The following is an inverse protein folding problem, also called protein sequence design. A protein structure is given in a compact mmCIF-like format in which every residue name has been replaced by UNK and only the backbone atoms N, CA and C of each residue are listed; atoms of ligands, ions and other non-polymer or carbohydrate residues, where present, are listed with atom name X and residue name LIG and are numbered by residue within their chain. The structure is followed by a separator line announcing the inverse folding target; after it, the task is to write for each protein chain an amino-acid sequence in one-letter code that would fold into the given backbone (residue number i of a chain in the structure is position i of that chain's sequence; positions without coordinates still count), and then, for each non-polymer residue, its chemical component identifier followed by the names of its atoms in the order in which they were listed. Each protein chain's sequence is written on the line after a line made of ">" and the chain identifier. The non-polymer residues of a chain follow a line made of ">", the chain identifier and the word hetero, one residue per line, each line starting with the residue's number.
data_IF_140233236805
#
_entry.id   IF_140233236805
#
_cell.length_a   1.000
_cell.length_b   1.000
_cell.length_c   1.000
_cell.angle_alpha   90.00
_cell.angle_beta   90.00
_cell.angle_gamma   90.00
#
_symmetry.space_group_name_H-M   'P 1'
#
loop_
_entity.id
_entity.type
_entity.pdbx_description
1 polymer ?
#
# COMPACT_ATOMS: atom_id res chain seq x y z
N UNK A 1 -10.95 -4.96 -16.47
CA UNK A 1 -9.93 -5.37 -15.85
C UNK A 1 -10.07 -5.39 -14.56
N UNK A 2 -9.23 -6.18 -13.60
CA UNK A 2 -10.35 -6.45 -12.61
C UNK A 2 -9.26 -5.99 -11.70
N UNK A 3 -9.44 -4.58 -10.47
CA UNK A 3 -8.85 -3.56 -10.26
C UNK A 3 -8.24 -3.70 -8.70
N UNK A 4 -8.55 -5.27 -8.08
CA UNK A 4 -7.87 -5.75 -6.98
C UNK A 4 -8.91 -6.47 -6.13
N UNK A 5 -8.31 -7.88 -5.72
CA UNK A 5 -9.18 -9.22 -5.32
C UNK A 5 -9.27 -8.80 -3.82
N UNK A 6 -10.02 -8.35 -2.90
CA UNK A 6 -10.32 -8.05 -1.48
C UNK A 6 -11.20 -9.66 -0.89
N UNK A 7 -9.66 -10.34 0.04
CA UNK A 7 -10.12 -11.24 1.08
C UNK A 7 -10.81 -10.48 2.17
N UNK A 8 -12.07 -11.24 2.90
CA UNK A 8 -12.42 -11.65 4.18
C UNK A 8 -11.71 -11.63 5.12
N UNK A 9 -10.07 -12.65 4.69
CA UNK A 9 -9.09 -12.83 5.68
C UNK A 9 -7.78 -12.26 5.28
N UNK A 10 -7.41 -11.45 5.46
CA UNK A 10 -6.04 -10.38 5.41
C UNK A 10 -5.10 -11.63 6.66
N UNK A 11 -4.29 -11.73 5.35
CA UNK A 11 -2.79 -12.33 6.42
C UNK A 11 -2.25 -11.25 7.41
N UNK A 12 -1.35 -11.84 8.04
CA UNK A 12 -0.66 -11.21 9.06
C UNK A 12 0.26 -10.40 8.58
N UNK A 13 0.50 -9.17 8.67
CA UNK A 13 1.94 -8.14 8.63
C UNK A 13 3.41 -8.77 7.99
N UNK A 14 4.06 -9.29 7.03
CA UNK A 14 4.97 -9.77 6.53
C UNK A 14 6.23 -9.20 7.42
N UNK A 15 5.88 -7.81 7.83
CA UNK A 15 7.09 -7.44 8.69
C UNK A 15 7.04 -7.48 10.10
N UNK A 16 6.01 -7.26 11.16
CA UNK A 16 6.00 -7.26 12.08
C UNK A 16 4.83 -8.66 12.42
N UNK A 17 3.97 -9.10 11.89
CA UNK A 17 3.10 -10.52 12.22
C UNK A 17 1.79 -9.63 12.76
N UNK A 18 1.69 -8.67 12.71
CA UNK A 18 0.17 -7.88 13.30
C UNK A 18 -0.56 -8.30 12.62
N UNK A 19 -1.81 -7.44 12.64
CA UNK A 19 -3.05 -7.16 11.24
C UNK A 19 -2.99 -6.43 10.71
N UNK A 20 -3.48 -6.99 9.40
CA UNK A 20 -3.38 -5.40 8.29
C UNK A 20 -5.04 -4.71 8.50
N UNK A 21 -4.73 -3.56 7.75
CA UNK A 21 -5.65 -2.80 7.23
C UNK A 21 -6.39 -3.58 6.50
N UNK A 22 -5.25 -3.31 5.05
CA UNK A 22 -5.43 -3.72 4.04
C UNK A 22 -3.96 -5.15 3.28
N UNK A 23 -4.19 -5.78 2.67
CA UNK A 23 -3.51 -6.36 1.52
C UNK A 23 -4.04 -6.56 0.08
N UNK A 24 -3.15 -6.50 -0.90
CA UNK A 24 -3.59 -6.49 -2.09
C UNK A 24 -2.01 -7.20 -2.83
N UNK A 25 -2.15 -7.58 -4.29
CA UNK A 25 -1.45 -7.96 -5.14
C UNK A 25 -1.49 -7.20 -6.16
N UNK A 26 -0.28 -6.64 -6.47
CA UNK A 26 -0.38 -5.94 -8.33
C UNK A 26 -0.35 -7.06 -8.82
N UNK A 27 -1.21 -6.55 -10.27
CA UNK A 27 -1.77 -7.67 -11.59
C UNK A 27 -0.38 -7.93 -11.96
N UNK A 28 0.53 -7.15 -12.46
CA UNK A 28 2.04 -7.33 -12.83
C UNK A 28 3.34 -8.04 -11.39
N UNK A 29 3.92 -9.12 -11.98
CA UNK A 29 4.88 -9.22 -11.50
C UNK A 29 6.31 -8.31 -11.27
N UNK A 30 7.40 -8.27 -10.53
CA UNK A 30 8.63 -7.40 -10.14
C UNK A 30 9.08 -8.38 -11.68
N UNK A 31 10.16 -7.15 -11.70
CA UNK A 31 11.16 -7.49 -12.46
C UNK A 31 11.97 -9.10 -12.80
N UNK A 32 11.69 -10.00 -11.63
CA UNK A 32 12.37 -11.18 -11.52
C UNK A 32 11.16 -12.29 -11.46
N UNK A 33 10.30 -11.88 -12.08
CA UNK A 33 8.65 -12.77 -11.97
C UNK A 33 8.31 -12.81 -10.66
N UNK A 34 8.31 -12.10 -9.84
CA UNK A 34 7.98 -12.06 -8.22
C UNK A 34 6.55 -11.26 -7.98
N UNK A 35 5.48 -11.99 -7.38
CA UNK A 35 4.46 -11.02 -7.12
C UNK A 35 4.71 -10.07 -6.19
N UNK A 36 4.42 -8.38 -6.84
CA UNK A 36 4.02 -7.39 -5.55
C UNK A 36 3.36 -7.22 -4.91
N UNK A 37 3.43 -7.47 -3.78
CA UNK A 37 2.38 -7.55 -2.46
C UNK A 37 2.34 -6.06 -1.73
N UNK A 38 1.12 -5.46 -1.45
CA UNK A 38 1.12 -4.15 -0.95
C UNK A 38 0.75 -4.49 0.14
N UNK A 39 1.02 -4.51 1.38
CA UNK A 39 0.25 -4.68 2.82
C UNK A 39 0.26 -3.36 3.39
N UNK A 40 -1.15 -2.87 4.30
CA UNK A 40 -1.08 -1.81 4.78
C UNK A 40 -1.20 -2.81 6.40
N UNK A 41 -0.09 -1.73 7.27
CA UNK A 41 0.08 -2.22 8.53
C UNK A 41 -0.16 -1.27 9.69
N UNK A 42 -0.86 -0.65 10.49
CA UNK A 42 -1.12 0.18 11.48
C UNK A 42 0.18 -0.22 12.10
N UNK A 43 1.01 -0.92 12.64
CA UNK A 43 1.47 -0.76 13.50
C UNK A 43 3.16 -0.63 13.29
N UNK A 44 3.45 -1.02 11.47
CA UNK A 44 4.56 -0.82 10.85
C UNK A 44 4.43 1.02 10.48
N UNK A 45 3.46 0.95 9.68
CA UNK A 45 3.20 2.34 8.96
C UNK A 45 2.92 3.48 10.04
N UNK A 46 2.45 3.29 11.08
CA UNK A 46 2.52 4.39 11.82
C UNK A 46 3.67 5.13 12.14
N UNK A 47 3.39 6.10 10.97
CA UNK A 47 4.73 7.14 11.42
C UNK A 47 4.86 8.52 12.27
N UNK A 48 3.20 8.71 12.52
CA UNK A 48 2.52 9.84 12.85
C UNK A 48 1.20 9.46 13.78
N UNK A 49 0.87 9.36 15.01
CA UNK A 49 -0.42 9.28 15.64
C UNK A 49 -1.59 10.11 15.00
N UNK A 50 -1.61 11.05 14.61
CA UNK A 50 -2.36 12.08 13.89
C UNK A 50 -2.54 11.80 12.14
N UNK A 51 -1.40 11.03 11.82
CA UNK A 51 -1.92 10.59 10.42
C UNK A 51 -1.90 9.19 10.07
N UNK A 52 -3.24 8.60 10.09
CA UNK A 52 -2.77 7.12 10.08
C UNK A 52 -2.28 6.14 8.82
N UNK A 53 -1.69 5.05 8.98
CA UNK A 53 -1.07 4.21 8.51
C UNK A 53 -0.94 4.72 6.62
N UNK A 54 -2.11 5.21 5.81
CA UNK A 54 -2.55 4.78 4.42
C UNK A 54 -2.73 6.53 4.71
N UNK A 55 -3.21 7.36 5.90
CA UNK A 55 -3.71 8.63 5.70
C UNK A 55 -3.31 9.60 4.11
N UNK A 56 -1.64 9.60 4.40
CA UNK A 56 -1.02 10.49 3.46
C UNK A 56 -1.17 9.64 1.81
N UNK A 57 -0.72 8.19 1.76
CA UNK A 57 -1.14 7.72 0.70
C UNK A 57 -2.78 8.09 0.21
N UNK A 58 -3.74 8.05 0.96
CA UNK A 58 -4.94 7.74 0.43
C UNK A 58 -5.20 9.40 0.38
N UNK A 59 -4.33 10.42 0.91
CA UNK A 59 -4.88 11.92 0.46
C UNK A 59 -4.01 12.58 -0.47
N UNK A 60 -2.73 11.90 -1.05
CA UNK A 60 -1.89 11.94 -2.26
C UNK A 60 -2.96 11.16 -3.31
N UNK A 61 -3.15 10.04 -3.25
CA UNK A 61 -4.52 9.22 -4.45
C UNK A 61 -6.07 10.69 -4.36
N UNK A 62 -6.06 10.78 -2.97
CA UNK A 62 -7.39 12.09 -3.34
C UNK A 62 -7.00 13.40 -4.38
N UNK A 63 -5.65 13.63 -4.19
CA UNK A 63 -5.20 14.85 -4.84
C UNK A 63 -4.80 14.07 -6.02
N UNK A 64 -5.36 13.33 -6.68
CA UNK A 64 -4.59 13.17 -8.15
C UNK A 64 -3.53 12.61 -8.48
N UNK A 65 -2.72 12.38 -7.39
CA UNK A 65 -1.52 11.88 -8.07
C UNK A 65 -1.11 10.58 -8.16
N UNK A 66 -1.91 9.59 -8.25
CA UNK A 66 -2.52 8.17 -8.96
C UNK A 66 -2.37 8.15 -10.56
N UNK A 67 -2.73 9.68 -10.94
CA UNK A 67 -2.67 9.92 -12.14
C UNK A 67 -1.71 11.46 -13.38
N UNK A 68 -0.90 11.85 -11.91
CA UNK A 68 0.17 12.66 -11.98
C UNK A 68 1.47 11.79 -12.37
N UNK A 69 2.25 11.52 -13.49
CA UNK A 69 3.50 10.68 -13.28
C UNK A 69 4.46 12.03 -12.38
N UNK A 70 4.26 13.06 -12.64
CA UNK A 70 5.37 13.93 -12.19
C UNK A 70 5.69 14.04 -10.55
N UNK A 71 4.36 13.14 -10.10
CA UNK A 71 4.68 12.98 -8.05
C UNK A 71 5.13 11.36 -8.05
N UNK A 72 5.11 10.48 -9.07
CA UNK A 72 5.54 9.35 -8.30
C UNK A 72 6.54 9.09 -7.37
N UNK A 73 7.40 9.11 -7.80
CA UNK A 73 8.43 9.36 -6.19
C UNK A 73 7.44 9.71 -4.77
N UNK A 74 7.14 11.03 -4.84
CA UNK A 74 5.82 11.08 -3.85
C UNK A 74 5.42 9.88 -3.41
N UNK A 75 4.94 9.10 -4.02
CA UNK A 75 4.04 8.13 -4.02
C UNK A 75 4.73 6.44 -3.26
N UNK A 76 6.12 6.40 -3.67
CA UNK A 76 7.20 5.66 -3.64
C UNK A 76 7.51 5.46 -2.33
N UNK A 77 7.56 6.86 -2.03
CA UNK A 77 8.15 7.51 -0.86
C UNK A 77 7.24 7.29 0.38
N UNK A 78 5.88 7.01 0.06
CA UNK A 78 4.97 6.68 1.10
C UNK A 78 4.80 4.92 1.17
N UNK A 79 5.18 4.38 0.47
CA UNK A 79 5.17 2.89 0.40
C UNK A 79 6.56 1.95 0.66
N UNK A 80 7.51 2.97 1.41
CA UNK A 80 8.83 2.98 1.54
C UNK A 80 8.65 2.67 3.36
#
# INVERSE_FOLDING_TARGET
>A
MELLRFSDRLPQCSRCRGDLIMSAVAPQDDEHGRPIHLELCPVCDTGDVDRPAAGLLVQWFANDGGHDMSRVQEGAHLLM
#
